data_IF_200256242870
#
_entry.id   IF_200256242870
#
_cell.length_a   1.000
_cell.length_b   1.000
_cell.length_c   1.000
_cell.angle_alpha   90.00
_cell.angle_beta   90.00
_cell.angle_gamma   90.00
#
_symmetry.space_group_name_H-M   'P 1'
#
loop_
_entity.id
_entity.type
_entity.pdbx_description
1 polymer ?
#
# COMPACT_ATOMS: atom_id res chain seq x y z
N UNK A 1 19.22 12.18 -17.18
CA UNK A 1 18.68 11.55 -15.88
C UNK A 1 16.98 11.48 -16.44
N UNK A 2 16.45 10.48 -17.41
CA UNK A 2 15.31 9.91 -17.92
C UNK A 2 13.93 10.24 -17.23
N UNK A 3 13.00 11.11 -16.92
CA UNK A 3 11.87 11.07 -16.19
C UNK A 3 10.95 9.72 -17.02
N UNK A 4 10.52 9.00 -16.86
CA UNK A 4 9.66 8.03 -17.57
C UNK A 4 8.98 8.55 -18.18
N UNK A 5 8.65 7.91 -19.23
CA UNK A 5 7.38 8.22 -20.49
C UNK A 5 6.04 8.59 -19.20
N UNK A 6 5.24 9.60 -19.47
CA UNK A 6 4.02 9.78 -18.91
C UNK A 6 3.24 8.49 -18.96
N UNK A 7 2.93 7.38 -20.30
CA UNK A 7 2.03 6.74 -20.04
C UNK A 7 2.34 5.63 -19.20
N UNK A 8 3.81 5.37 -18.93
CA UNK A 8 4.30 4.31 -18.53
C UNK A 8 4.03 4.44 -17.15
N UNK A 9 4.32 5.98 -16.47
CA UNK A 9 3.89 6.42 -14.99
C UNK A 9 2.82 5.71 -14.61
N UNK A 10 1.23 6.10 -15.18
CA UNK A 10 0.07 5.61 -15.37
C UNK A 10 -0.06 3.98 -15.13
N UNK A 11 0.63 3.13 -15.80
CA UNK A 11 0.54 2.18 -15.77
C UNK A 11 1.20 0.89 -14.18
N UNK A 12 2.40 1.67 -13.71
CA UNK A 12 2.97 1.65 -12.24
C UNK A 12 2.13 2.25 -11.36
N UNK A 13 1.41 3.52 -11.57
CA UNK A 13 0.18 3.85 -10.46
C UNK A 13 -0.80 2.89 -10.48
N UNK A 14 -1.43 2.53 -11.41
CA UNK A 14 -2.79 1.34 -11.85
C UNK A 14 -1.79 0.38 -11.06
N UNK A 15 -1.10 -0.45 -10.99
CA UNK A 15 -0.26 -2.07 -10.69
C UNK A 15 -0.01 -1.43 -8.96
N UNK A 16 0.39 -0.14 -8.92
CA UNK A 16 0.49 0.27 -7.31
C UNK A 16 -0.49 0.25 -6.55
N UNK A 17 -1.56 0.99 -7.24
CA UNK A 17 -3.27 1.11 -6.81
C UNK A 17 -3.35 -0.30 -6.34
N UNK A 18 -3.51 -0.58 -7.54
CA UNK A 18 -4.11 -2.96 -7.11
C UNK A 18 -3.48 -3.26 -6.04
N UNK A 19 -2.17 -2.86 -6.01
CA UNK A 19 -1.52 -3.80 -4.75
C UNK A 19 -1.74 -3.16 -3.33
N UNK A 20 -2.43 -1.87 -3.01
CA UNK A 20 -2.91 -0.73 -2.26
C UNK A 20 -3.96 -1.13 -1.48
N UNK A 21 -4.58 -2.10 -2.17
CA UNK A 21 -6.39 -2.83 -1.55
C UNK A 21 -6.44 -2.74 -0.26
N UNK A 22 -5.62 -4.28 -0.02
CA UNK A 22 -5.49 -4.73 1.29
C UNK A 22 -5.23 -3.61 2.78
N UNK A 23 -4.31 -2.54 1.95
CA UNK A 23 -3.60 -1.63 2.99
C UNK A 23 -4.96 -0.40 2.82
N UNK A 24 -5.57 -0.22 1.93
CA UNK A 24 -6.44 0.97 1.93
C UNK A 24 -7.60 0.09 2.92
N UNK A 25 -8.21 -0.91 2.46
CA UNK A 25 -9.08 -1.73 3.29
C UNK A 25 -9.37 -1.63 4.77
N UNK A 26 -7.86 -2.10 5.20
CA UNK A 26 -7.43 -2.06 6.81
C UNK A 26 -7.16 -0.73 7.50
N UNK A 27 -6.99 0.32 6.77
CA UNK A 27 -6.78 2.03 7.10
C UNK A 27 -8.30 2.18 7.43
N UNK A 28 -9.18 1.68 6.48
CA UNK A 28 -10.75 2.07 6.54
C UNK A 28 -11.17 1.71 8.07
N UNK A 29 -10.15 0.55 9.04
CA UNK A 29 -11.27 0.17 10.28
C UNK A 29 -10.88 0.83 11.39
N UNK A 30 -9.80 1.44 11.04
CA UNK A 30 -9.14 2.68 11.78
C UNK A 30 -10.21 4.05 12.15
N UNK A 31 -10.45 4.51 13.12
CA UNK A 31 -11.03 5.98 13.23
C UNK A 31 -10.60 6.42 12.69
N UNK A 32 -11.41 7.88 11.86
CA UNK A 32 -10.87 8.81 10.98
C UNK A 32 -10.22 9.68 11.64
N UNK A 33 -11.15 10.00 12.85
CA UNK A 33 -10.60 11.18 13.99
C UNK A 33 -9.30 11.10 14.61
N UNK A 34 -9.06 9.86 14.24
CA UNK A 34 -7.59 9.46 14.97
C UNK A 34 -6.39 9.70 13.61
N UNK A 35 -6.84 9.57 12.43
CA UNK A 35 -6.15 9.94 11.13
C UNK A 35 -5.42 10.87 11.32
N UNK A 36 -7.24 11.85 11.23
CA UNK A 36 -6.72 13.32 10.93
C UNK A 36 -6.59 13.87 12.02
N UNK A 37 -6.30 13.81 13.42
CA UNK A 37 -5.54 14.22 14.54
C UNK A 37 -4.22 14.24 14.61
N UNK A 38 -3.54 13.12 13.43
CA UNK A 38 -2.02 12.97 13.36
C UNK A 38 -1.44 14.39 12.05
N UNK A 39 -2.18 14.14 10.99
CA UNK A 39 -2.59 15.27 9.72
C UNK A 39 -2.11 16.40 10.70
N UNK A 40 -2.79 16.81 11.54
CA UNK A 40 -3.26 18.02 11.85
C UNK A 40 -2.37 18.75 13.04
N UNK A 41 -1.58 17.55 13.27
CA UNK A 41 0.16 17.53 14.46
C UNK A 41 -0.75 17.77 15.85
N UNK A 42 -1.71 17.35 15.99
CA UNK A 42 -2.18 16.86 17.53
C UNK A 42 -1.62 15.93 17.82
N UNK A 43 -1.74 16.03 19.65
CA UNK A 43 -1.12 14.24 19.97
C UNK A 43 -1.82 13.24 19.99
N UNK A 44 -1.39 12.77 19.15
CA UNK A 44 -2.22 11.33 18.52
C UNK A 44 -1.00 10.14 19.02
N UNK A 45 -1.87 9.62 20.06
CA UNK A 45 -1.05 8.36 20.94
C UNK A 45 -1.30 7.19 19.78
N UNK A 46 -0.36 6.84 19.40
CA UNK A 46 -0.35 5.77 18.96
C UNK A 46 -0.57 5.21 17.01
N UNK A 47 -1.02 6.34 16.50
CA UNK A 47 -1.88 6.19 15.01
C UNK A 47 -1.07 6.17 14.30
N UNK A 48 0.38 6.26 14.15
CA UNK A 48 1.32 6.07 12.90
C UNK A 48 1.69 4.89 13.65
N UNK A 49 1.94 3.86 14.74
CA UNK A 49 1.80 2.21 14.86
C UNK A 49 0.73 1.94 14.26
N UNK A 50 -0.57 2.56 14.62
CA UNK A 50 -1.54 1.65 13.54
C UNK A 50 -1.28 1.46 11.78
N UNK A 51 -1.08 2.40 11.67
CA UNK A 51 -0.66 2.86 9.98
C UNK A 51 0.55 1.65 9.88
N UNK A 52 1.35 1.55 10.69
CA UNK A 52 2.54 0.89 10.18
C UNK A 52 2.28 -0.71 10.76
N UNK A 53 1.44 -0.72 11.55
CA UNK A 53 0.79 -2.42 12.05
C UNK A 53 0.04 -2.90 10.30
N UNK A 54 -1.01 -2.04 10.25
CA UNK A 54 -1.93 -1.93 8.62
C UNK A 54 -0.95 -1.90 7.42
N UNK A 55 0.55 -1.37 7.25
CA UNK A 55 1.24 -1.57 6.37
C UNK A 55 1.59 -3.31 6.56
N UNK A 56 2.13 -3.23 7.75
CA UNK A 56 2.71 -4.76 7.92
C UNK A 56 1.71 -5.83 8.13
N UNK A 57 0.56 -5.71 7.77
CA UNK A 57 -0.60 -6.86 7.34
C UNK A 57 -0.71 -7.07 6.10
N UNK A 58 -0.34 -6.18 5.82
CA UNK A 58 -0.32 -6.46 3.95
C UNK A 58 0.81 -6.32 3.38
N UNK A 59 1.88 -6.07 3.86
CA UNK A 59 3.22 -6.36 3.24
C UNK A 59 4.11 -7.01 4.25
N UNK A 60 5.35 -7.37 3.31
CA UNK A 60 6.87 -8.17 4.11
C UNK A 60 7.37 -6.88 4.90
N UNK A 61 7.90 -6.86 6.16
CA UNK A 61 8.57 -5.92 7.03
C UNK A 61 9.43 -4.87 6.37
N UNK A 62 9.72 -3.95 6.53
CA UNK A 62 10.78 -2.92 6.31
C UNK A 62 10.38 -2.66 4.65
N UNK A 63 9.37 -3.32 3.88
CA UNK A 63 9.42 -3.23 2.36
C UNK A 63 8.41 -1.94 1.72
N UNK A 64 7.02 -1.58 2.52
CA UNK A 64 6.64 -0.63 2.41
C UNK A 64 6.77 0.04 4.02
N UNK A 65 6.78 1.63 4.13
CA UNK A 65 7.35 2.53 4.82
C UNK A 65 6.16 3.60 4.93
N UNK A 66 5.64 4.05 6.40
CA UNK A 66 4.68 5.07 6.48
C UNK A 66 6.14 6.14 6.43
N UNK A 67 5.68 7.34 5.82
CA UNK A 67 6.31 8.99 5.74
C UNK A 67 5.65 9.80 6.40
N UNK A 68 4.70 10.07 6.60
CA UNK A 68 3.69 11.21 6.67
C UNK A 68 2.35 11.52 6.36
N UNK A 69 1.15 11.70 6.93
CA UNK A 69 -0.01 11.93 6.58
C UNK A 69 0.56 13.33 5.24
N UNK A 70 0.34 13.29 4.63
CA UNK A 70 0.26 14.84 3.50
C UNK A 70 -0.96 15.57 3.53
N UNK A 71 -2.16 14.92 3.50
CA UNK A 71 -2.94 15.91 3.31
C UNK A 71 -4.17 15.43 4.14
N UNK A 72 -5.03 16.51 4.84
CA UNK A 72 -6.36 16.09 5.25
C UNK A 72 -7.70 16.91 4.22
N UNK A 73 -8.26 16.75 3.79
CA UNK A 73 -9.54 17.15 3.20
C UNK A 73 -10.85 16.95 4.00
N UNK A 74 -11.38 17.54 4.79
CA UNK A 74 -12.80 17.37 5.09
C UNK A 74 -13.09 18.69 4.97
N UNK A 75 -14.75 18.52 4.40
CA UNK A 75 -15.45 19.60 3.77
C UNK A 75 -17.27 18.86 3.91
N UNK A 76 -17.84 20.20 4.14
CA UNK A 76 -19.39 19.59 4.58
C UNK A 76 -20.28 19.30 3.39
N UNK A 77 -19.97 19.21 2.21
CA UNK A 77 -20.40 18.49 0.55
C UNK A 77 -19.53 18.18 -0.16
N UNK A 78 -18.03 17.31 0.41
CA UNK A 78 -17.38 16.31 -0.08
C UNK A 78 -17.28 15.64 0.80
N UNK A 79 -16.70 14.06 0.60
CA UNK A 79 -16.06 12.92 1.43
C UNK A 79 -14.98 13.28 1.43
N UNK A 80 -14.46 13.05 2.95
CA UNK A 80 -13.00 13.01 3.67
C UNK A 80 -12.46 12.35 2.41
N UNK A 81 -11.11 13.36 2.75
CA UNK A 81 -9.92 12.57 1.95
C UNK A 81 -8.70 12.54 2.76
N UNK A 82 -8.19 11.90 2.80
CA UNK A 82 -6.75 11.38 3.59
C UNK A 82 -6.02 11.09 2.87
N UNK A 83 -4.37 11.79 2.59
CA UNK A 83 -3.50 11.62 2.10
C UNK A 83 -1.99 10.78 2.45
N UNK A 84 -1.54 9.82 2.39
CA UNK A 84 -0.64 9.42 3.25
C UNK A 84 0.80 9.14 2.16
N UNK A 85 1.46 9.29 2.64
CA UNK A 85 2.74 9.79 2.03
C UNK A 85 3.45 8.41 2.48
N UNK A 86 4.52 7.50 1.40
CA UNK A 86 4.66 5.96 1.28
C UNK A 86 5.84 5.70 0.48
N UNK A 87 6.64 5.11 1.15
CA UNK A 87 8.06 4.76 0.30
C UNK A 87 7.58 2.92 -0.11
N UNK A 88 8.12 2.87 -1.22
CA UNK A 88 8.65 1.04 -1.34
C UNK A 88 10.36 1.29 -1.25
N UNK A 89 10.74 0.20 -0.88
CA UNK A 89 12.01 -0.03 -1.09
C UNK A 89 12.14 -1.61 -0.55
N UNK A 90 12.35 -2.05 -1.77
CA UNK A 90 12.86 -3.74 -2.16
C UNK A 90 13.37 -3.65 -3.13
N UNK A 91 14.39 -4.53 -3.31
CA UNK A 91 15.69 -5.44 -4.41
C UNK A 91 15.95 -3.75 -5.14
N UNK A 92 16.04 -3.58 -6.59
CA UNK A 92 16.21 -2.42 -7.21
C UNK A 92 15.56 -1.32 -7.31
N UNK A 93 14.20 -1.70 -6.27
CA UNK A 93 13.00 -0.31 -6.37
C UNK A 93 12.97 0.52 -5.97
N UNK A 94 13.08 1.93 -6.00
CA UNK A 94 12.33 2.93 -4.83
C UNK A 94 11.51 3.41 -5.39
N UNK A 95 10.58 3.55 -4.77
CA UNK A 95 8.78 4.47 -5.25
C UNK A 95 8.54 5.67 -3.88
N UNK A 96 8.53 6.90 -3.90
CA UNK A 96 7.98 7.39 -3.03
C UNK A 96 6.53 7.73 -3.75
N UNK A 97 5.49 7.69 -2.89
CA UNK A 97 4.10 7.51 -3.55
C UNK A 97 3.00 7.70 -2.67
N UNK A 98 2.32 8.58 -2.45
CA UNK A 98 1.13 8.78 -1.88
C UNK A 98 -0.47 8.17 -2.28
N UNK A 99 -0.58 7.42 -1.46
CA UNK A 99 -1.91 6.61 -1.04
C UNK A 99 -3.52 7.95 -0.56
N UNK A 100 -4.30 8.37 -1.59
CA UNK A 100 -5.57 9.09 -1.26
C UNK A 100 -6.52 8.24 -0.95
N UNK A 101 -6.97 8.01 0.56
CA UNK A 101 -8.21 7.56 1.33
C UNK A 101 -9.17 8.16 1.17
N UNK A 102 -10.20 7.84 0.37
CA UNK A 102 -11.56 8.15 0.95
C UNK A 102 -12.37 7.20 1.08
N UNK A 103 -13.84 7.37 1.38
CA UNK A 103 -14.98 6.54 2.01
C UNK A 103 -15.02 5.31 1.83
N UNK A 104 -14.80 4.62 0.04
CA UNK A 104 -15.17 3.84 -0.72
C UNK A 104 -14.52 3.36 -1.90
N UNK A 105 -13.05 4.28 -2.13
CA UNK A 105 -11.87 4.58 -3.38
C UNK A 105 -10.66 4.71 -1.84
N UNK A 106 -9.90 4.35 -3.18
CA UNK A 106 -8.41 4.97 -3.38
C UNK A 106 -7.99 5.00 -4.30
N UNK A 107 -7.09 5.90 -4.53
CA UNK A 107 -6.05 6.25 -5.49
C UNK A 107 -4.60 6.02 -4.90
N UNK A 108 -3.75 6.24 -5.81
CA UNK A 108 -2.29 6.34 -5.92
C UNK A 108 -1.39 7.53 -6.61
N UNK A 109 -0.83 7.90 -6.08
CA UNK A 109 -0.13 8.78 -6.90
C UNK A 109 1.60 8.87 -7.20
N UNK A 110 2.15 8.83 -8.05
CA UNK A 110 3.63 8.64 -7.85
C UNK A 110 4.11 9.49 -7.57
N UNK A 111 4.84 9.87 -6.98
CA UNK A 111 6.07 11.65 -6.59
C UNK A 111 7.12 11.08 -6.95
N UNK A 112 7.96 10.19 -6.67
CA UNK A 112 8.79 9.40 -7.45
C UNK A 112 9.26 8.10 -7.43
N UNK A 113 10.23 7.42 -8.71
CA UNK A 113 10.17 6.01 -9.56
C UNK A 113 11.34 6.27 -9.91
N UNK A 114 12.68 5.29 -9.05
CA UNK A 114 13.65 4.89 -9.68
C UNK A 114 13.54 3.06 -9.90
N UNK A 115 14.30 3.02 -10.82
CA UNK A 115 15.00 1.64 -11.11
C UNK A 115 16.18 1.62 -10.89
N UNK A 116 17.40 0.57 -10.29
CA UNK A 116 18.68 0.63 -10.53
C UNK A 116 19.08 0.10 -11.15
N UNK A 117 18.70 -0.74 -12.22
CA UNK A 117 18.87 -0.79 -13.90
C UNK A 117 17.94 -0.87 -14.27
N UNK A 118 17.28 0.30 -14.98
CA UNK A 118 16.00 0.84 -15.95
C UNK A 118 16.38 -0.19 -17.50
N UNK A 119 15.43 -0.53 -17.85
CA UNK A 119 14.83 -0.88 -19.26
C UNK A 119 14.57 0.12 -19.81
N UNK A 120 15.42 0.84 -21.16
CA UNK A 120 14.88 1.03 -22.62
C UNK A 120 13.21 0.88 -22.81
N UNK A 121 12.99 -0.22 -22.80
CA UNK A 121 11.58 -0.60 -22.88
C UNK A 121 10.93 -0.56 -21.83
N UNK A 122 9.32 0.83 -21.72
CA UNK A 122 8.90 0.82 -20.55
C UNK A 122 8.29 0.00 -19.68
N UNK A 123 7.06 -1.18 -20.65
CA UNK A 123 6.28 -2.06 -20.43
C UNK A 123 7.49 -2.75 -19.30
N UNK A 124 8.78 -3.22 -19.48
CA UNK A 124 9.78 -4.03 -18.69
C UNK A 124 10.09 -2.93 -17.34
N UNK A 125 10.07 -2.44 -17.09
CA UNK A 125 10.00 -1.86 -15.92
C UNK A 125 8.75 -1.51 -15.04
N UNK A 126 7.70 -1.64 -15.68
CA UNK A 126 6.27 -1.77 -15.13
C UNK A 126 6.36 -3.48 -14.94
N UNK A 127 6.64 -4.17 -15.48
CA UNK A 127 6.80 -5.75 -14.90
C UNK A 127 7.68 -5.53 -14.00
N UNK A 128 8.57 -4.96 -14.04
CA UNK A 128 10.16 -5.02 -12.70
C UNK A 128 9.10 -4.77 -11.47
N UNK A 129 8.21 -3.18 -11.29
CA UNK A 129 7.38 -2.93 -10.01
C UNK A 129 6.70 -4.12 -10.14
N UNK A 130 5.72 -4.88 -11.15
CA UNK A 130 4.77 -5.80 -10.59
C UNK A 130 5.28 -6.78 -10.03
N UNK A 131 6.11 -7.66 -10.41
CA UNK A 131 6.90 -8.47 -9.85
C UNK A 131 7.44 -8.32 -8.24
N UNK A 132 8.32 -7.01 -7.98
CA UNK A 132 8.66 -6.40 -6.88
C UNK A 132 7.48 -6.68 -5.41
N UNK A 133 6.43 -5.72 -6.22
CA UNK A 133 5.34 -5.73 -5.35
C UNK A 133 4.22 -7.21 -5.01
N UNK A 134 4.45 -7.90 -5.97
CA UNK A 134 3.80 -9.36 -5.93
C UNK A 134 4.45 -10.63 -4.59
N UNK A 135 6.11 -10.02 -5.12
CA UNK A 135 7.14 -10.63 -3.67
C UNK A 135 6.97 -10.12 -2.30
N UNK A 136 6.74 -8.82 -2.64
CA UNK A 136 6.55 -8.45 -1.01
C UNK A 136 4.88 -7.70 -0.49
N UNK A 137 4.16 -8.30 -0.97
CA UNK A 137 2.69 -8.88 -0.70
C UNK A 137 2.67 -9.92 -0.01
N UNK A 138 1.74 -10.12 1.31
CA UNK A 138 1.26 -11.16 2.11
C UNK A 138 0.32 -11.52 1.45
N UNK A 139 0.38 -13.04 0.85
CA UNK A 139 -0.46 -13.87 1.07
C UNK A 139 -1.61 -13.95 2.11
N UNK A 140 -2.93 -13.73 2.15
CA UNK A 140 -3.68 -13.92 2.71
C UNK A 140 -4.08 -15.67 2.88
N UNK A 141 -3.48 -15.94 4.09
CA UNK A 141 -3.90 -17.06 4.33
C UNK A 141 -5.32 -17.32 5.01
N UNK A 142 -6.56 -17.31 4.05
CA UNK A 142 -7.25 -18.18 4.81
C UNK A 142 -7.19 -19.28 5.87
N UNK A 143 -7.35 -19.06 7.02
CA UNK A 143 -7.22 -19.90 8.08
C UNK A 143 -7.69 -20.82 8.51
N UNK A 144 -9.05 -21.05 7.84
CA UNK A 144 -10.11 -21.65 7.48
C UNK A 144 -10.22 -23.12 6.59
N UNK A 145 -8.42 -22.95 5.22
CA UNK A 145 -8.19 -23.73 4.94
C UNK A 145 -7.75 -24.96 5.10
N UNK A 146 -6.44 -24.79 6.15
CA UNK A 146 -5.55 -25.61 7.17
C UNK A 146 -6.00 -26.25 8.01
N UNK A 147 -7.20 -26.09 8.69
CA UNK A 147 -7.85 -26.77 9.75
C UNK A 147 -9.01 -28.62 9.14
N UNK A 148 -9.46 -28.25 8.00
CA UNK A 148 -10.05 -29.20 7.04
C UNK A 148 -9.64 -30.70 6.47
N UNK A 149 -8.00 -30.61 6.38
CA UNK A 149 -6.95 -31.85 5.80
C UNK A 149 -6.72 -32.67 6.75
N UNK A 150 -7.06 -32.49 8.35
CA UNK A 150 -6.54 -32.97 9.55
C UNK A 150 -7.46 -33.88 10.22
N UNK A 151 -9.06 -34.10 9.88
CA UNK A 151 -9.97 -34.24 9.89
C UNK A 151 -10.64 -35.46 9.39
N UNK A 152 -9.80 -35.95 8.29
CA UNK A 152 -9.92 -36.92 7.25
C UNK A 152 -8.71 -37.89 7.16
N UNK A 153 -8.14 -37.81 8.07
CA UNK A 153 -7.03 -38.95 8.04
C UNK A 153 -6.96 -39.72 9.02
N UNK A 154 -8.07 -39.87 9.91
CA UNK A 154 -8.18 -40.71 11.35
C UNK A 154 -9.50 -41.48 11.42
N UNK A 155 -9.42 -42.66 10.42
CA UNK A 155 -10.67 -43.21 10.27
C UNK A 155 -10.48 -44.62 9.03
N UNK A 156 -9.06 -45.53 8.99
CA UNK A 156 -9.05 -46.67 8.33
C UNK A 156 -7.36 -47.20 9.27
N UNK A 157 -7.98 -48.53 10.01
CA UNK A 157 -7.29 -49.45 10.09
C UNK A 157 -6.71 -49.63 11.55
#
# INVERSE_FOLDING_TARGET
MMKPDWEDLTNCERILAKAMVPLADDLRLLDLEHLVAVGSQRKSGNVESLISSSIEFAFQPGTIQFVRISGVDLAWDRRPRLSIDLELRHSEINVYFRLHLESLTAAVEIDYLRFSNPSPVALVNTAKLANCLAAVRKTHLSTYELNHSEIAGGANT
#
